data_IF_862190618129
#
_entry.id   IF_862190618129
#
_cell.length_a   1.000
_cell.length_b   1.000
_cell.length_c   1.000
_cell.angle_alpha   90.00
_cell.angle_beta   90.00
_cell.angle_gamma   90.00
#
_symmetry.space_group_name_H-M   'P 1'
#
loop_
_entity.id
_entity.type
_entity.pdbx_description
1 polymer ?
#
# COMPACT_ATOMS: atom_id res chain seq x y z
N UNK A 1 64.39 31.29 -51.93
CA UNK A 1 65.26 31.22 -50.42
C UNK A 1 65.27 32.96 -49.47
N UNK A 2 64.76 32.89 -48.94
CA UNK A 2 64.43 34.25 -47.85
C UNK A 2 64.78 33.84 -46.55
N UNK A 3 65.75 34.97 -46.26
CA UNK A 3 66.05 34.28 -44.63
C UNK A 3 66.00 35.91 -44.18
N UNK A 4 65.10 36.38 -42.92
CA UNK A 4 65.58 36.84 -42.14
C UNK A 4 65.30 36.73 -40.98
N UNK A 5 65.45 36.99 -39.59
CA UNK A 5 65.16 36.59 -38.08
C UNK A 5 64.10 37.17 -37.52
N UNK A 6 63.41 36.69 -36.49
CA UNK A 6 62.52 37.07 -35.67
C UNK A 6 63.05 37.81 -34.50
N UNK A 7 62.22 38.69 -34.28
CA UNK A 7 62.63 40.02 -33.09
C UNK A 7 62.60 39.26 -32.21
N UNK A 8 63.33 39.81 -30.81
CA UNK A 8 63.09 39.76 -29.49
C UNK A 8 61.93 40.81 -28.98
N UNK A 9 60.97 40.16 -28.10
CA UNK A 9 59.78 40.32 -27.15
C UNK A 9 60.49 40.97 -26.09
N UNK A 10 59.84 41.82 -25.54
CA UNK A 10 59.96 42.47 -24.37
C UNK A 10 59.44 42.07 -23.32
N UNK A 11 60.04 41.58 -22.06
CA UNK A 11 59.31 40.71 -20.64
C UNK A 11 58.32 41.79 -20.00
N UNK A 12 57.23 40.42 -20.07
CA UNK A 12 56.21 41.55 -19.00
C UNK A 12 56.39 41.87 -17.48
N UNK A 13 56.85 43.47 -17.46
CA UNK A 13 56.75 43.58 -16.29
C UNK A 13 55.79 42.90 -15.07
N UNK A 14 56.50 43.05 -14.20
CA UNK A 14 56.02 42.57 -12.85
C UNK A 14 55.02 43.51 -12.25
N UNK A 15 53.77 42.96 -11.41
CA UNK A 15 53.17 43.92 -10.71
C UNK A 15 51.63 43.95 -11.12
N UNK A 16 50.88 43.06 -10.39
CA UNK A 16 49.60 42.63 -10.32
C UNK A 16 49.26 41.74 -9.47
N UNK A 17 49.46 41.39 -7.99
CA UNK A 17 49.12 40.92 -7.35
C UNK A 17 47.31 41.18 -6.71
N UNK A 18 46.27 40.56 -7.46
CA UNK A 18 45.46 40.71 -6.70
C UNK A 18 45.00 39.98 -5.71
N UNK A 19 45.05 40.57 -4.66
CA UNK A 19 43.99 40.30 -3.30
C UNK A 19 42.96 39.02 -3.61
N UNK A 20 43.11 38.04 -3.65
CA UNK A 20 42.08 37.05 -3.30
C UNK A 20 41.58 36.91 -2.44
N UNK A 21 40.31 37.58 -1.91
CA UNK A 21 39.16 37.84 -0.47
C UNK A 21 39.36 36.13 -0.11
N UNK A 22 39.47 35.98 0.83
CA UNK A 22 39.37 34.54 1.57
C UNK A 22 37.64 34.33 1.36
N UNK A 23 37.05 33.42 0.65
CA UNK A 23 35.90 33.29 0.29
C UNK A 23 35.33 32.35 1.80
N UNK A 24 34.27 32.56 2.79
CA UNK A 24 33.90 31.46 3.80
C UNK A 24 33.65 30.38 3.20
N UNK A 25 34.47 29.66 3.20
CA UNK A 25 34.53 28.02 2.43
C UNK A 25 33.40 26.68 3.71
N UNK A 26 32.82 27.75 4.56
CA UNK A 26 32.43 27.14 6.06
C UNK A 26 30.98 27.03 6.06
N UNK A 27 30.08 28.24 4.94
CA UNK A 27 28.44 28.49 5.16
C UNK A 27 27.87 27.10 4.32
N UNK A 28 28.40 26.15 3.59
CA UNK A 28 27.56 25.68 2.93
C UNK A 28 27.37 24.48 3.21
N UNK A 29 28.27 23.97 4.39
CA UNK A 29 28.39 22.23 5.15
C UNK A 29 27.08 22.07 5.88
N UNK A 30 26.70 23.40 6.58
CA UNK A 30 25.70 23.39 7.52
C UNK A 30 24.59 22.68 6.93
N UNK A 31 23.98 23.76 5.88
CA UNK A 31 22.75 23.19 4.99
C UNK A 31 22.42 22.11 5.22
N UNK A 32 23.26 21.60 4.47
CA UNK A 32 23.52 20.35 3.35
C UNK A 32 23.06 19.33 4.34
N UNK A 33 23.22 19.22 5.28
CA UNK A 33 22.81 17.86 6.16
C UNK A 33 21.86 18.07 7.05
N UNK A 34 20.92 19.65 6.93
CA UNK A 34 19.62 19.62 7.27
C UNK A 34 18.69 19.45 6.31
N UNK A 35 18.78 19.61 5.01
CA UNK A 35 18.34 19.27 4.00
C UNK A 35 18.40 18.11 3.83
N UNK A 36 19.25 17.18 3.68
CA UNK A 36 19.23 15.76 3.66
C UNK A 36 18.75 14.94 4.55
N UNK A 37 18.92 15.23 5.93
CA UNK A 37 18.17 14.53 6.91
C UNK A 37 16.63 15.31 6.66
N UNK A 38 16.15 16.09 6.52
CA UNK A 38 14.55 16.61 6.02
C UNK A 38 14.13 15.26 4.92
N UNK A 39 14.99 15.39 3.68
CA UNK A 39 14.04 14.25 2.41
C UNK A 39 14.62 12.96 2.87
N UNK A 40 15.33 12.78 3.97
CA UNK A 40 15.20 11.57 4.43
C UNK A 40 14.21 11.09 5.20
N UNK A 41 13.53 12.09 5.80
CA UNK A 41 12.58 11.96 7.24
C UNK A 41 11.31 11.51 6.24
N UNK A 42 11.03 12.58 5.06
CA UNK A 42 10.01 12.92 3.86
C UNK A 42 9.54 11.40 2.97
N UNK A 43 10.84 10.98 2.40
CA UNK A 43 11.18 9.48 2.24
C UNK A 43 10.62 8.49 3.03
N UNK A 44 11.13 8.49 4.61
CA UNK A 44 10.50 7.42 5.34
C UNK A 44 9.17 7.34 5.32
N UNK A 45 8.75 8.93 6.22
CA UNK A 45 7.39 9.01 6.49
C UNK A 45 6.23 8.55 5.01
N UNK A 46 7.05 8.60 3.73
CA UNK A 46 6.21 8.24 2.83
C UNK A 46 6.00 6.55 2.38
N UNK A 47 7.27 6.16 2.44
CA UNK A 47 7.37 4.93 2.63
C UNK A 47 6.86 3.53 3.54
N UNK A 48 6.23 4.34 5.15
CA UNK A 48 5.57 4.05 5.87
C UNK A 48 4.15 4.58 5.92
N UNK A 49 3.79 5.43 5.63
CA UNK A 49 1.90 5.73 4.93
C UNK A 49 2.14 4.36 3.83
N UNK A 50 2.43 3.74 3.05
CA UNK A 50 2.29 2.96 1.77
C UNK A 50 2.14 1.50 2.57
N UNK A 51 3.42 0.96 3.13
CA UNK A 51 3.30 0.03 3.74
C UNK A 51 2.27 -0.58 4.91
N UNK A 52 2.23 0.54 5.70
CA UNK A 52 0.79 0.68 6.82
C UNK A 52 -0.25 -0.68 7.04
N UNK A 53 -1.01 -0.23 5.23
CA UNK A 53 -1.86 -1.27 6.08
C UNK A 53 -1.42 -2.35 4.74
N UNK A 54 -0.38 -2.91 4.63
CA UNK A 54 0.31 -4.62 4.07
C UNK A 54 0.31 -4.87 5.56
N UNK A 55 1.27 -4.32 6.36
CA UNK A 55 1.82 -4.71 8.15
C UNK A 55 0.17 -4.95 8.68
N UNK A 56 -0.50 -4.24 8.51
CA UNK A 56 -1.91 -4.67 9.60
C UNK A 56 -2.85 -5.56 8.55
N UNK A 57 -2.78 -5.62 7.24
CA UNK A 57 -2.94 -7.08 6.89
C UNK A 57 -2.63 -7.96 7.49
N UNK A 58 -1.06 -8.22 7.55
CA UNK A 58 -0.30 -9.09 7.94
C UNK A 58 -1.27 -9.78 9.36
N UNK A 59 -0.57 -8.59 10.24
CA UNK A 59 -1.04 -8.24 12.06
C UNK A 59 -2.48 -8.80 11.63
N UNK A 60 -3.59 -8.55 11.04
CA UNK A 60 -4.40 -8.73 11.12
C UNK A 60 -4.59 -10.89 10.72
N UNK A 61 -4.12 -11.08 10.18
CA UNK A 61 -4.00 -12.47 9.58
C UNK A 61 -3.55 -12.82 10.44
N UNK A 62 -2.00 -13.31 10.97
CA UNK A 62 -1.60 -13.37 12.22
C UNK A 62 -2.59 -13.72 13.71
N UNK A 63 -3.30 -12.23 14.06
CA UNK A 63 -4.19 -12.70 14.86
C UNK A 63 -5.42 -13.56 14.50
N UNK A 64 -6.05 -13.54 13.29
CA UNK A 64 -6.94 -14.27 12.84
C UNK A 64 -6.11 -15.98 12.98
N UNK A 65 -5.31 -16.30 12.55
CA UNK A 65 -4.71 -17.73 12.28
C UNK A 65 -4.45 -17.94 14.09
N UNK A 66 -3.98 -16.74 14.67
CA UNK A 66 -4.47 -17.36 16.31
C UNK A 66 -5.20 -17.39 17.05
N UNK A 67 -6.47 -16.64 16.40
CA UNK A 67 -7.11 -16.77 17.48
C UNK A 67 -8.22 -17.74 17.08
N UNK A 68 -8.13 -18.63 15.78
CA UNK A 68 -8.93 -20.13 15.00
C UNK A 68 -7.95 -21.05 15.71
N UNK A 69 -6.69 -20.86 15.94
CA UNK A 69 -5.86 -22.39 16.80
C UNK A 69 -6.51 -22.01 18.15
N UNK A 70 -6.54 -21.27 19.06
CA UNK A 70 -7.23 -20.94 20.19
C UNK A 70 -8.22 -21.38 20.32
N UNK A 71 -9.42 -21.11 19.46
CA UNK A 71 -11.01 -21.29 19.22
C UNK A 71 -11.00 -22.65 19.28
N UNK A 72 -9.91 -23.31 18.35
CA UNK A 72 -9.94 -25.14 18.23
C UNK A 72 -9.41 -25.71 19.07
N UNK A 73 -7.94 -25.26 19.75
CA UNK A 73 -8.27 -25.40 21.34
C UNK A 73 -8.71 -25.37 22.29
N UNK A 74 -9.61 -24.65 22.88
CA UNK A 74 -10.75 -24.17 23.87
C UNK A 74 -11.72 -25.34 23.32
N UNK A 75 -12.05 -25.44 22.47
CA UNK A 75 -13.57 -26.15 21.87
C UNK A 75 -12.80 -27.24 22.39
N UNK A 76 -11.87 -27.82 21.86
CA UNK A 76 -11.71 -29.87 21.92
C UNK A 76 -11.07 -29.81 23.10
N UNK A 77 -10.29 -29.28 23.80
CA UNK A 77 -9.77 -29.48 25.09
C UNK A 77 -10.85 -28.99 26.49
N UNK A 78 -11.35 -28.08 26.24
CA UNK A 78 -12.14 -27.83 27.10
C UNK A 78 -13.04 -28.45 27.78
N UNK A 79 -14.21 -28.18 26.57
CA UNK A 79 -15.22 -29.28 26.26
C UNK A 79 -14.45 -31.03 26.64
N UNK A 80 -13.96 -31.21 26.34
CA UNK A 80 -13.81 -32.89 27.02
C UNK A 80 -13.29 -32.66 28.46
N UNK A 81 -12.38 -31.67 28.90
CA UNK A 81 -12.14 -31.91 30.15
C UNK A 81 -13.41 -31.56 31.16
N UNK A 82 -14.42 -30.15 30.47
CA UNK A 82 -15.25 -30.08 31.55
C UNK A 82 -16.08 -31.38 31.39
N UNK A 83 -16.51 -32.29 30.69
CA UNK A 83 -17.28 -33.28 30.29
C UNK A 83 -16.64 -34.59 30.96
N UNK A 84 -15.46 -34.52 30.90
CA UNK A 84 -14.86 -35.55 32.10
C UNK A 84 -14.85 -35.22 33.85
N UNK A 85 -15.20 -34.04 33.52
CA UNK A 85 -14.99 -33.32 34.95
C UNK A 85 -16.82 -33.28 35.78
N UNK A 86 -17.56 -33.96 34.90
CA UNK A 86 -19.11 -33.16 34.64
C UNK A 86 -19.34 -32.34 35.06
N UNK A 87 -18.79 -30.86 34.66
CA UNK A 87 -18.74 -30.25 35.07
C UNK A 87 -20.00 -29.11 34.01
N UNK A 88 -20.50 -28.04 34.08
CA UNK A 88 -21.21 -27.42 33.02
C UNK A 88 -20.66 -26.89 31.62
N UNK A 89 -20.74 -27.48 30.39
CA UNK A 89 -19.86 -26.82 29.85
C UNK A 89 -19.82 -25.34 29.23
N UNK A 90 -18.92 -24.99 29.62
CA UNK A 90 -18.04 -23.55 29.11
C UNK A 90 -17.72 -23.50 27.66
N UNK A 91 -18.65 -22.27 26.88
CA UNK A 91 -18.67 -22.08 25.60
C UNK A 91 -18.05 -20.83 24.87
N UNK A 92 -17.03 -20.84 25.11
CA UNK A 92 -16.20 -19.86 24.61
C UNK A 92 -16.78 -19.14 22.84
N UNK A 93 -18.04 -18.53 23.21
CA UNK A 93 -18.42 -17.94 21.88
C UNK A 93 -17.72 -16.91 21.28
N UNK A 94 -16.78 -16.14 22.71
CA UNK A 94 -16.37 -14.59 22.05
C UNK A 94 -15.36 -15.25 20.81
N UNK A 95 -14.91 -16.41 20.85
CA UNK A 95 -13.65 -16.34 20.20
C UNK A 95 -13.97 -16.54 18.69
N UNK A 96 -15.34 -17.17 18.38
CA UNK A 96 -16.02 -16.97 17.07
C UNK A 96 -16.23 -15.29 16.25
N UNK A 97 -16.63 -14.91 17.24
CA UNK A 97 -16.94 -13.46 17.26
C UNK A 97 -15.70 -12.71 16.82
N UNK A 98 -14.56 -12.79 17.59
CA UNK A 98 -13.02 -12.27 17.54
C UNK A 98 -12.78 -12.71 16.07
N UNK A 99 -12.21 -13.45 15.64
CA UNK A 99 -12.40 -14.03 14.43
C UNK A 99 -12.83 -13.87 13.27
N UNK A 100 -13.89 -13.57 13.33
CA UNK A 100 -15.24 -12.66 12.01
C UNK A 100 -15.00 -11.20 11.98
N UNK A 101 -14.65 -10.63 12.88
CA UNK A 101 -14.53 -9.58 12.66
C UNK A 101 -13.26 -9.17 12.35
N UNK A 102 -12.29 -10.27 13.12
CA UNK A 102 -10.70 -9.98 12.01
C UNK A 102 -10.93 -10.04 10.79
N UNK A 103 -11.66 -10.96 10.53
CA UNK A 103 -11.53 -11.39 9.15
C UNK A 103 -12.14 -10.86 8.24
N UNK A 104 -13.58 -9.76 9.06
CA UNK A 104 -13.64 -8.86 7.73
C UNK A 104 -13.32 -7.54 8.04
N UNK A 105 -11.99 -7.05 8.78
CA UNK A 105 -11.17 -6.49 8.44
C UNK A 105 -10.14 -6.57 7.97
N UNK A 106 -9.56 -7.76 7.87
CA UNK A 106 -8.10 -8.73 7.05
C UNK A 106 -8.90 -8.54 5.11
N UNK A 107 -10.72 -9.22 5.19
CA UNK A 107 -11.09 -9.35 3.72
C UNK A 107 -11.06 -7.63 3.17
N UNK A 108 -11.88 -6.64 3.85
CA UNK A 108 -11.67 -5.30 3.50
C UNK A 108 -10.97 -4.39 2.70
N UNK A 109 -9.73 -4.77 3.92
CA UNK A 109 -8.38 -4.10 3.84
C UNK A 109 -7.38 -4.84 2.52
N UNK A 110 -6.92 -6.59 2.85
CA UNK A 110 -6.70 -7.22 2.07
C UNK A 110 -7.65 -6.68 0.20
N UNK A 111 -8.23 -6.94 0.00
CA UNK A 111 -8.98 -6.66 -1.47
C UNK A 111 -8.31 -5.11 -1.52
N UNK A 112 -8.23 -4.52 -0.80
CA UNK A 112 -7.86 -2.83 -1.00
C UNK A 112 -6.34 -2.92 -1.87
N UNK A 113 -5.58 -3.89 -1.38
CA UNK A 113 -4.09 -4.07 -1.35
C UNK A 113 -4.14 -4.86 -2.63
N UNK A 114 -5.23 -5.86 -2.45
CA UNK A 114 -5.10 -6.49 -4.17
C UNK A 114 -4.95 -5.27 -5.41
N UNK A 115 -6.15 -4.81 -5.36
CA UNK A 115 -6.24 -3.77 -6.67
C UNK A 115 -5.10 -3.09 -6.20
N UNK A 116 -4.32 -2.42 -5.03
CA UNK A 116 -3.14 -1.58 -5.86
C UNK A 116 -2.13 -2.61 -5.90
N UNK A 117 -1.91 -3.67 -5.80
CA UNK A 117 -0.60 -4.65 -6.26
C UNK A 117 -0.99 -5.00 -7.40
N UNK A 118 -2.05 -4.99 -8.20
CA UNK A 118 -2.63 -5.25 -9.58
C UNK A 118 -2.80 -7.12 -9.87
N UNK A 119 -2.99 -7.84 -8.26
CA UNK A 119 -2.27 -9.00 -8.06
C UNK A 119 -3.04 -10.03 -9.35
N UNK A 120 -3.90 -9.39 -10.06
CA UNK A 120 -4.20 -10.50 -10.92
C UNK A 120 -6.00 -10.19 -11.69
N UNK A 121 -5.45 -8.66 -12.23
CA UNK A 121 -6.18 -8.51 -13.74
C UNK A 121 -6.11 -9.15 -14.79
N UNK A 122 -6.20 -10.78 -15.20
CA UNK A 122 -6.85 -11.65 -16.32
C UNK A 122 -7.71 -10.82 -17.37
N UNK A 123 -7.68 -9.66 -17.67
CA UNK A 123 -8.48 -9.19 -18.81
C UNK A 123 -7.69 -8.82 -19.82
N UNK A 124 -6.72 -8.77 -20.07
CA UNK A 124 -5.54 -8.72 -21.16
C UNK A 124 -5.33 -9.91 -22.05
N UNK A 125 -5.76 -11.14 -21.49
CA UNK A 125 -6.09 -12.59 -22.52
C UNK A 125 -6.87 -12.02 -23.53
N UNK A 126 -8.10 -11.26 -22.99
CA UNK A 126 -9.25 -11.31 -24.04
C UNK A 126 -9.20 -10.13 -25.03
N UNK A 127 -8.18 -9.11 -24.62
CA UNK A 127 -7.82 -7.80 -24.96
C UNK A 127 -6.88 -7.47 -25.93
N UNK A 128 -5.78 -8.42 -26.22
CA UNK A 128 -4.64 -8.71 -27.11
C UNK A 128 -5.01 -8.71 -28.14
N UNK A 129 -6.32 -9.61 -28.81
CA UNK A 129 -6.43 -9.37 -29.94
C UNK A 129 -6.96 -7.03 -30.85
N UNK A 130 -7.57 -6.39 -29.38
CA UNK A 130 -7.79 -5.70 -29.64
C UNK A 130 -7.23 -4.32 -29.68
N UNK A 131 -7.07 -3.58 -30.80
CA UNK A 131 -6.46 -2.09 -30.85
C UNK A 131 -5.68 -1.47 -29.25
N UNK A 132 -4.63 -1.20 -30.12
CA UNK A 132 -3.94 -0.26 -28.11
C UNK A 132 -4.76 0.64 -27.54
N UNK A 133 -5.67 1.46 -27.89
CA UNK A 133 -6.72 2.58 -27.99
C UNK A 133 -7.83 1.99 -27.30
N UNK A 134 -8.28 0.69 -27.78
CA UNK A 134 -9.41 -0.15 -27.07
C UNK A 134 -8.86 -0.64 -25.51
N UNK A 135 -7.95 -1.89 -25.52
CA UNK A 135 -7.10 -2.05 -24.43
C UNK A 135 -7.14 -0.91 -23.22
N UNK A 136 -6.94 0.70 -23.82
CA UNK A 136 -6.53 1.54 -22.74
C UNK A 136 -7.97 2.12 -21.95
N UNK A 137 -9.03 2.20 -23.07
CA UNK A 137 -10.20 2.27 -22.79
C UNK A 137 -10.90 1.10 -21.75
N UNK A 138 -10.81 0.09 -21.99
CA UNK A 138 -11.13 -1.48 -21.15
C UNK A 138 -10.38 -1.26 -19.84
N UNK A 139 -9.12 -0.72 -20.03
CA UNK A 139 -8.11 -0.62 -18.88
C UNK A 139 -8.68 0.45 -17.78
N UNK A 140 -9.06 1.55 -18.38
CA UNK A 140 -9.57 2.50 -17.46
C UNK A 140 -11.04 2.53 -16.90
N UNK A 141 -11.91 2.10 -18.30
CA UNK A 141 -12.94 1.40 -17.50
C UNK A 141 -13.86 0.78 -16.79
N UNK A 142 -12.76 -0.18 -16.65
CA UNK A 142 -12.55 -1.54 -15.00
C UNK A 142 -12.10 -0.82 -13.90
N UNK A 143 -10.80 0.09 -13.80
CA UNK A 143 -10.77 0.64 -12.74
C UNK A 143 -11.45 1.75 -12.22
N UNK A 144 -12.22 2.37 -13.30
CA UNK A 144 -13.29 3.53 -12.60
C UNK A 144 -14.58 2.42 -11.96
N UNK A 145 -14.93 1.48 -12.53
CA UNK A 145 -15.76 0.55 -11.96
C UNK A 145 -15.72 -0.04 -10.57
N UNK A 146 -14.27 -0.46 -10.83
CA UNK A 146 -13.58 -0.86 -9.32
C UNK A 146 -13.62 0.60 -8.53
N UNK A 147 -13.53 1.79 -8.67
CA UNK A 147 -13.45 2.59 -7.73
C UNK A 147 -14.39 3.04 -7.26
N UNK A 148 -15.46 3.23 -8.68
CA UNK A 148 -16.94 3.46 -8.35
C UNK A 148 -17.38 2.41 -7.27
N UNK A 149 -17.47 1.05 -6.85
CA UNK A 149 -18.13 -0.10 -6.68
C UNK A 149 -17.25 0.83 -5.29
N UNK A 150 -16.17 0.28 -4.84
CA UNK A 150 -15.30 1.00 -3.34
C UNK A 150 -15.90 2.51 -2.89
N UNK A 151 -16.42 3.18 -3.19
CA UNK A 151 -17.08 4.57 -3.08
C UNK A 151 -18.74 4.09 -2.93
N UNK A 152 -19.74 3.28 -3.54
CA UNK A 152 -20.35 2.81 -2.93
C UNK A 152 -20.35 1.84 -1.93
N UNK A 153 -19.56 0.82 -1.54
CA UNK A 153 -19.12 0.19 -0.35
C UNK A 153 -19.45 0.85 1.22
N UNK A 154 -18.33 2.32 0.81
CA UNK A 154 -17.30 2.94 1.82
C UNK A 154 -19.43 3.77 2.46
N UNK A 155 -20.13 4.24 1.22
CA UNK A 155 -21.17 5.18 1.33
C UNK A 155 -22.30 4.38 2.56
N UNK A 156 -22.31 3.40 1.84
CA UNK A 156 -23.53 1.92 2.16
C UNK A 156 -23.04 2.01 3.34
N UNK A 157 -21.40 1.29 3.71
CA UNK A 157 -20.28 0.86 4.84
C UNK A 157 -20.80 1.79 6.07
N UNK A 158 -20.63 2.91 5.68
CA UNK A 158 -20.61 4.61 6.62
C UNK A 158 -22.20 4.03 7.16
N UNK A 159 -23.04 4.23 6.83
CA UNK A 159 -24.46 4.33 6.99
C UNK A 159 -25.00 3.39 7.77
N UNK A 160 -24.49 2.24 7.17
CA UNK A 160 -24.83 0.44 8.08
C UNK A 160 -23.90 0.56 9.77
N UNK A 161 -23.07 1.33 9.39
CA UNK A 161 -22.11 1.78 10.77
C UNK A 161 -22.53 2.45 11.63
N UNK A 162 -23.06 3.29 11.23
CA UNK A 162 -23.96 4.41 12.49
C UNK A 162 -25.07 3.78 12.70
N UNK A 163 -26.03 3.56 11.91
CA UNK A 163 -27.17 2.72 12.53
C UNK A 163 -26.81 1.80 13.17
N UNK A 164 -26.01 0.49 12.77
CA UNK A 164 -25.56 -0.23 14.17
C UNK A 164 -24.76 -0.14 15.09
N UNK A 165 -24.56 1.35 15.30
CA UNK A 165 -23.48 1.83 16.56
C UNK A 165 -23.98 1.85 17.88
N UNK A 166 -25.41 1.51 17.91
CA UNK A 166 -26.32 1.37 18.98
C UNK A 166 -26.42 -0.46 19.49
N UNK A 167 -26.29 -0.90 18.45
CA UNK A 167 -26.45 -2.53 18.68
C UNK A 167 -24.88 -2.79 19.38
N UNK A 168 -24.60 -3.87 20.26
CA UNK A 168 -23.50 -4.79 20.36
C UNK A 168 -23.72 -6.14 20.47
N UNK A 169 -22.49 -6.80 20.33
CA UNK A 169 -22.35 -8.29 19.91
C UNK A 169 -22.57 -9.17 21.12
N UNK A 170 -23.64 -10.48 20.99
CA UNK A 170 -24.35 -10.98 21.96
C UNK A 170 -23.15 -11.82 22.87
N UNK A 171 -21.72 -12.28 22.56
CA UNK A 171 -21.14 -12.35 23.09
C UNK A 171 -19.90 -11.44 24.06
N UNK A 172 -19.22 -10.39 22.94
CA UNK A 172 -18.08 -9.56 23.49
C UNK A 172 -18.88 -8.36 23.87
N UNK A 173 -20.17 -8.06 23.73
CA UNK A 173 -21.26 -6.83 23.79
C UNK A 173 -19.99 -5.64 23.46
N UNK A 174 -19.12 -5.64 21.96
CA UNK A 174 -18.64 -4.71 21.01
C UNK A 174 -19.80 -4.07 20.62
N UNK A 175 -19.34 -2.76 19.74
CA UNK A 175 -20.34 -1.99 19.33
C UNK A 175 -20.24 -2.97 17.68
N UNK A 176 -21.42 -3.22 17.22
CA UNK A 176 -21.52 -3.71 15.95
C UNK A 176 -20.92 -2.65 14.84
N UNK A 177 -21.10 -1.69 15.03
CA UNK A 177 -20.92 -0.30 14.25
C UNK A 177 -19.01 -0.80 13.88
N UNK A 178 -18.21 -1.40 14.84
CA UNK A 178 -16.78 -1.78 14.51
C UNK A 178 -16.69 -2.56 13.42
N UNK A 179 -17.65 -3.55 13.01
CA UNK A 179 -17.50 -4.54 11.97
C UNK A 179 -17.91 -3.59 10.71
N UNK A 180 -18.69 -2.86 10.69
CA UNK A 180 -19.21 -2.35 9.23
C UNK A 180 -18.54 -1.21 8.72
N UNK A 181 -17.81 -0.39 10.22
CA UNK A 181 -16.51 0.72 9.88
C UNK A 181 -15.32 -0.31 8.89
N UNK A 182 -15.19 -1.62 9.13
CA UNK A 182 -14.36 -2.18 8.00
C UNK A 182 -14.74 -1.55 6.59
N UNK A 183 -16.15 -2.62 6.57
CA UNK A 183 -16.63 -2.20 4.85
C UNK A 183 -16.48 -0.40 4.66
N UNK A 184 -16.72 0.36 5.12
CA UNK A 184 -16.24 1.57 5.08
C UNK A 184 -14.93 2.07 5.11
N UNK A 185 -13.63 1.50 5.85
CA UNK A 185 -12.48 1.78 5.64
C UNK A 185 -11.89 1.09 4.35
N UNK A 186 -12.43 -0.01 3.97
CA UNK A 186 -11.87 -0.57 2.93
C UNK A 186 -12.56 -0.34 1.59
N UNK A 187 -13.74 -0.03 1.24
CA UNK A 187 -14.63 0.41 0.41
C UNK A 187 -13.43 1.99 0.19
N UNK A 188 -13.45 2.80 1.23
CA UNK A 188 -12.55 4.10 0.91
C UNK A 188 -11.06 3.88 0.10
N UNK A 189 -10.77 2.69 0.98
CA UNK A 189 -9.21 2.29 0.71
C UNK A 189 -9.25 1.77 -1.35
N UNK A 190 -10.16 1.10 -1.74
CA UNK A 190 -10.79 0.27 -2.85
C UNK A 190 -10.82 1.81 -4.02
N UNK A 191 -11.79 2.55 -3.62
CA UNK A 191 -12.01 3.66 -4.08
C UNK A 191 -10.70 4.43 -4.68
N UNK A 192 -9.98 4.99 -3.59
CA UNK A 192 -8.09 5.84 -3.77
C UNK A 192 -7.16 4.52 -4.43
N UNK A 193 -7.56 3.78 -4.17
CA UNK A 193 -6.46 2.84 -5.24
C UNK A 193 -6.81 2.62 -6.73
N UNK A 194 -7.95 1.94 -6.97
CA UNK A 194 -8.75 1.81 -7.95
C UNK A 194 -8.87 3.35 -9.05
N UNK A 195 -8.97 4.86 -8.53
CA UNK A 195 -8.87 5.75 -9.05
C UNK A 195 -7.31 6.33 -9.34
N UNK A 196 -6.24 6.27 -8.29
CA UNK A 196 -4.80 5.90 -8.12
C UNK A 196 -4.71 5.21 -9.55
N UNK A 197 -4.88 4.29 -10.06
CA UNK A 197 -4.29 3.46 -10.69
C UNK A 197 -5.00 3.48 -12.09
N UNK A 198 -6.28 4.28 -11.97
CA UNK A 198 -7.33 4.63 -13.18
C UNK A 198 -6.33 6.17 -14.04
N UNK A 199 -5.48 6.86 -12.96
CA UNK A 199 -5.25 8.09 -13.79
C UNK A 199 -3.59 7.52 -13.77
N UNK A 200 -2.92 6.64 -13.29
CA UNK A 200 -1.39 6.29 -13.92
C UNK A 200 -1.22 5.79 -15.12
N UNK A 201 -2.45 4.86 -15.56
CA UNK A 201 -2.29 4.22 -17.26
C UNK A 201 -1.83 2.89 -16.91
N UNK A 202 -1.63 2.06 -17.93
CA UNK A 202 -1.17 0.68 -17.90
C UNK A 202 0.47 0.75 -18.27
N UNK A 203 0.94 0.21 -16.78
CA UNK A 203 2.22 0.26 -16.86
C UNK A 203 3.14 -0.84 -18.10
N UNK A 204 4.11 -0.86 -18.38
CA UNK A 204 4.82 -1.23 -20.24
C UNK A 204 5.01 -2.90 -19.26
N UNK A 205 5.49 -2.71 -17.69
CA UNK A 205 6.03 -3.93 -17.43
C UNK A 205 4.63 -5.32 -17.13
N UNK A 206 3.73 -4.26 -17.35
CA UNK A 206 2.46 -5.74 -17.28
C UNK A 206 2.74 -6.44 -18.69
N UNK A 207 2.84 -5.67 -19.74
CA UNK A 207 2.68 -6.32 -20.84
C UNK A 207 3.93 -7.37 -21.29
N UNK A 208 5.06 -6.95 -20.59
CA UNK A 208 6.31 -7.35 -20.80
C UNK A 208 6.19 -9.06 -19.54
N UNK A 209 5.61 -8.84 -18.70
CA UNK A 209 5.50 -9.76 -18.06
C UNK A 209 4.85 -11.48 -18.37
N UNK A 210 3.51 -10.65 -19.21
CA UNK A 210 2.66 -11.57 -19.84
C UNK A 210 3.50 -11.69 -21.53
N UNK A 211 4.18 -11.51 -21.94
CA UNK A 211 4.49 -11.86 -22.92
C UNK A 211 5.80 -12.67 -22.65
N UNK A 212 6.31 -12.72 -21.50
CA UNK A 212 7.32 -13.78 -20.96
C UNK A 212 6.38 -15.06 -20.54
N UNK A 213 5.01 -15.37 -20.00
CA UNK A 213 4.60 -16.14 -19.45
C UNK A 213 4.17 -16.88 -20.53
N UNK A 214 3.70 -15.85 -21.41
CA UNK A 214 2.88 -16.51 -23.14
C UNK A 214 4.31 -17.57 -23.18
N UNK A 215 5.28 -17.38 -23.99
CA UNK A 215 6.88 -17.30 -23.93
C UNK A 215 6.64 -18.67 -23.52
N UNK A 216 6.66 -18.97 -21.92
CA UNK A 216 7.05 -19.88 -21.06
C UNK A 216 5.83 -20.98 -20.91
N UNK A 217 4.28 -20.88 -21.76
CA UNK A 217 3.34 -21.91 -21.23
C UNK A 217 3.34 -22.49 -23.07
N UNK A 218 4.01 -22.23 -24.26
CA UNK A 218 4.52 -22.97 -24.93
C UNK A 218 5.64 -23.82 -25.28
#
# INVERSE_FOLDING_TARGET
MSAIVPHPDPLPASGARKKEDPRPASAGRGRGLHQREGEGRLATARQVILVLPKILVTALLVLAIADMLAGVFFRYIMTEVTDLLDLDPINFFWVEEVGEFSLTWLTMIGAAIGIADRIHFTLQVLTHHLPIRTQHAIYLINHLLIAGFGGLAAWFGTKLAITNSALTSPALQINLGWVYAAVSVGGALILLYGLGLAFSGPEADDFEEEAATIAAGD
#
